data_IF_964211277829
#
_entry.id   IF_964211277829
#
_cell.length_a   1.000
_cell.length_b   1.000
_cell.length_c   1.000
_cell.angle_alpha   90.00
_cell.angle_beta   90.00
_cell.angle_gamma   90.00
#
_symmetry.space_group_name_H-M   'P 1'
#
loop_
_entity.id
_entity.type
_entity.pdbx_description
1 polymer ?
#
# COMPACT_ATOMS: atom_id res chain seq x y z
N UNK A 1 9.48 1.30 3.01
CA UNK A 1 8.60 0.38 2.29
C UNK A 1 7.82 -0.55 3.13
N UNK A 2 8.81 -1.55 3.73
CA UNK A 2 8.29 -2.48 4.78
C UNK A 2 7.58 -1.81 5.55
N UNK A 3 8.11 -0.91 6.38
CA UNK A 3 7.13 -0.19 7.39
C UNK A 3 5.93 -0.11 7.09
N UNK A 4 5.76 0.55 5.50
CA UNK A 4 4.19 0.87 5.33
C UNK A 4 3.37 -0.06 4.99
N UNK A 5 3.69 -1.17 4.33
CA UNK A 5 2.74 -2.38 4.99
C UNK A 5 3.04 -2.89 5.88
N UNK A 6 3.57 -3.20 6.66
CA UNK A 6 3.55 -3.48 7.91
C UNK A 6 2.96 -2.94 8.92
N UNK A 7 2.98 -1.89 8.72
CA UNK A 7 2.04 -0.86 9.99
C UNK A 7 0.55 -0.59 9.48
N UNK A 8 0.31 -0.71 8.07
CA UNK A 8 -0.94 -0.90 7.39
C UNK A 8 -1.97 0.10 7.73
N UNK A 9 -1.14 1.22 8.07
CA UNK A 9 -1.96 2.65 8.51
C UNK A 9 -3.80 2.45 8.84
N UNK A 10 -4.20 2.05 7.28
CA UNK A 10 -5.26 2.19 6.98
C UNK A 10 -6.18 1.02 6.79
N UNK A 11 -5.89 0.06 8.46
CA UNK A 11 -6.31 -1.03 8.41
C UNK A 11 -7.84 -1.85 8.15
N UNK A 12 -8.66 -0.55 8.81
CA UNK A 12 -10.12 -1.01 8.98
C UNK A 12 -11.00 0.09 7.77
N UNK A 13 -10.65 1.07 7.38
CA UNK A 13 -11.44 1.63 6.42
C UNK A 13 -10.29 2.22 5.42
N UNK A 14 -9.85 1.73 4.36
CA UNK A 14 -9.55 2.50 3.02
C UNK A 14 -10.50 3.59 2.32
N UNK A 15 -10.74 4.21 2.26
CA UNK A 15 -11.78 5.59 1.37
C UNK A 15 -12.65 4.73 0.31
N UNK A 16 -13.93 4.58 1.14
CA UNK A 16 -14.94 4.33 0.27
C UNK A 16 -15.15 4.94 -0.95
N UNK A 17 -15.15 3.83 -1.71
CA UNK A 17 -15.76 4.74 -3.25
C UNK A 17 -17.12 4.50 -3.84
N UNK A 18 -17.80 5.36 -4.96
CA UNK A 18 -19.07 5.22 -5.08
C UNK A 18 -19.01 4.82 -6.88
N UNK A 19 -19.87 4.17 -7.21
CA UNK A 19 -19.36 3.72 -8.60
C UNK A 19 -20.28 4.50 -9.74
N UNK A 20 -19.41 5.13 -10.18
CA UNK A 20 -20.10 6.34 -11.07
C UNK A 20 -21.05 5.99 -11.85
N UNK A 21 -21.18 4.96 -12.43
CA UNK A 21 -21.95 3.96 -13.58
C UNK A 21 -21.73 2.36 -13.13
N UNK A 22 -22.79 1.76 -14.43
CA UNK A 22 -22.96 0.32 -13.80
C UNK A 22 -21.59 -0.41 -14.25
N UNK A 23 -21.25 -1.73 -13.58
CA UNK A 23 -19.80 -1.77 -13.89
C UNK A 23 -19.33 -3.88 -13.34
N UNK A 24 -19.28 -4.22 -14.55
CA UNK A 24 -19.16 -6.14 -14.18
C UNK A 24 -17.78 -5.56 -14.10
N UNK A 25 -17.28 -6.82 -12.81
CA UNK A 25 -16.42 -6.76 -12.16
C UNK A 25 -15.93 -8.28 -11.82
N UNK A 26 -14.95 -9.04 -12.61
CA UNK A 26 -15.26 -10.67 -12.73
C UNK A 26 -16.59 -11.16 -12.91
N UNK A 27 -17.47 -12.41 -12.08
CA UNK A 27 -18.76 -12.87 -12.76
C UNK A 27 -19.57 -12.06 -11.30
N UNK A 28 -19.21 -10.35 -11.10
CA UNK A 28 -19.97 -9.70 -10.02
C UNK A 28 -20.53 -8.46 -10.94
N UNK A 29 -21.67 -8.36 -10.99
CA UNK A 29 -22.52 -6.86 -11.90
C UNK A 29 -22.78 -5.69 -10.76
N UNK A 30 -22.32 -4.96 -10.50
CA UNK A 30 -22.64 -3.62 -9.58
C UNK A 30 -23.15 -2.41 -10.26
N UNK A 31 -24.10 -2.13 -9.29
CA UNK A 31 -25.10 -1.11 -10.11
C UNK A 31 -24.66 0.27 -9.38
N UNK A 32 -24.57 1.38 -10.82
CA UNK A 32 -23.92 2.55 -10.32
C UNK A 32 -24.85 3.58 -9.09
N UNK A 33 -23.75 3.85 -8.46
CA UNK A 33 -24.31 4.57 -6.61
C UNK A 33 -23.98 3.21 -5.26
N UNK A 34 -23.79 2.13 -6.29
CA UNK A 34 -23.04 1.47 -5.11
C UNK A 34 -21.69 1.78 -4.74
N UNK A 35 -21.58 1.67 -3.40
CA UNK A 35 -20.33 2.13 -1.80
C UNK A 35 -19.50 1.19 -2.17
N UNK A 36 -18.28 0.83 -2.71
CA UNK A 36 -17.34 -0.17 -2.98
C UNK A 36 -15.73 0.28 -1.96
N UNK A 37 -15.48 -0.70 -0.84
CA UNK A 37 -14.22 -0.30 -0.04
C UNK A 37 -13.47 -1.47 -0.50
N UNK A 38 -12.13 -0.95 -0.78
CA UNK A 38 -10.71 -1.57 -1.47
C UNK A 38 -9.89 -2.08 -0.23
N UNK A 39 -9.96 -3.27 0.21
CA UNK A 39 -8.89 -3.90 0.97
C UNK A 39 -7.96 -3.79 1.10
N UNK A 40 -6.86 -3.06 1.31
CA UNK A 40 -5.78 -3.21 0.85
C UNK A 40 -4.91 -4.22 1.71
N UNK A 41 -5.97 -4.15 2.82
CA UNK A 41 -4.99 -4.84 4.41
C UNK A 41 -4.97 -6.60 4.19
N UNK A 42 -5.98 -7.19 3.28
CA UNK A 42 -5.59 -8.52 2.77
C UNK A 42 -4.86 -8.51 1.72
N UNK A 43 -4.52 -7.67 0.96
CA UNK A 43 -3.88 -7.67 -0.19
C UNK A 43 -2.15 -7.80 0.48
N UNK A 44 -1.83 -7.00 1.46
CA UNK A 44 -0.45 -6.99 2.29
C UNK A 44 -0.22 -8.15 2.92
N UNK A 45 -1.15 -8.93 3.56
CA UNK A 45 -1.00 -9.86 4.19
C UNK A 45 -1.21 -11.45 3.06
N UNK A 46 -1.31 -11.02 1.88
CA UNK A 46 -1.45 -11.87 1.22
C UNK A 46 -0.21 -13.21 0.67
N UNK A 47 -0.36 -14.31 1.01
CA UNK A 47 1.26 -15.06 1.27
C UNK A 47 1.59 -15.55 -0.31
N UNK A 48 0.64 -15.01 -1.50
CA UNK A 48 1.21 -15.05 -3.13
C UNK A 48 1.34 -14.16 -3.36
N UNK A 49 1.07 -12.71 -2.81
CA UNK A 49 2.29 -11.74 -2.88
C UNK A 49 3.21 -11.37 -2.24
N UNK A 50 3.33 -11.46 -1.03
CA UNK A 50 4.63 -11.67 0.02
C UNK A 50 4.32 -12.62 0.88
N UNK A 51 5.15 -13.15 -0.21
CA UNK A 51 5.75 -14.54 1.20
C UNK A 51 5.78 -14.32 2.53
N UNK A 52 5.73 -15.39 3.67
CA UNK A 52 5.90 -15.17 5.26
C UNK A 52 5.37 -13.96 5.39
N UNK A 53 3.92 -13.30 5.08
CA UNK A 53 3.61 -11.68 5.19
C UNK A 53 3.52 -11.31 6.78
N UNK A 54 3.44 -12.26 7.52
CA UNK A 54 3.56 -11.83 9.36
C UNK A 54 4.98 -11.51 9.80
N UNK A 55 5.75 -11.47 8.73
CA UNK A 55 7.13 -11.08 8.93
C UNK A 55 7.60 -10.47 8.84
N UNK A 56 8.47 -9.07 9.24
CA UNK A 56 8.61 -7.71 9.29
C UNK A 56 10.36 -8.00 8.23
N UNK A 57 9.89 -7.84 7.07
CA UNK A 57 12.07 -7.96 6.15
C UNK A 57 11.95 -7.29 5.33
N UNK A 58 12.64 -5.79 5.58
CA UNK A 58 12.90 -5.30 4.65
C UNK A 58 13.49 -5.76 3.32
N UNK A 59 14.51 -7.10 3.53
CA UNK A 59 14.88 -7.18 2.45
C UNK A 59 13.80 -7.95 1.20
N UNK A 60 12.90 -7.85 1.50
CA UNK A 60 11.70 -7.83 0.25
C UNK A 60 11.58 -6.99 -0.53
N UNK A 61 12.24 -5.71 -0.25
CA UNK A 61 12.53 -4.47 -1.37
C UNK A 61 14.19 -4.33 -1.95
N UNK A 62 14.43 -5.36 -1.85
CA UNK A 62 15.89 -5.26 -2.39
C UNK A 62 16.33 -6.48 -3.35
N UNK A 63 16.67 -5.93 -4.36
CA UNK A 63 17.70 -7.10 -5.39
C UNK A 63 18.46 -8.27 -4.77
N UNK A 64 19.12 -9.08 -5.27
CA UNK A 64 20.34 -10.10 -4.70
C UNK A 64 21.70 -9.22 -4.86
N UNK A 65 21.97 -7.88 -5.45
CA UNK A 65 22.78 -7.13 -5.16
C UNK A 65 22.60 -6.05 -4.08
N UNK A 66 21.76 -6.03 -3.09
CA UNK A 66 21.52 -5.38 -2.19
C UNK A 66 20.78 -3.91 -2.81
N UNK A 67 20.30 -3.77 -4.06
CA UNK A 67 19.64 -2.64 -4.65
C UNK A 67 18.20 -2.69 -4.57
N UNK A 68 17.60 -1.20 -4.24
CA UNK A 68 16.46 -1.22 -4.10
C UNK A 68 15.39 -1.55 -5.30
N UNK A 69 14.95 -2.61 -5.05
CA UNK A 69 13.85 -3.04 -6.18
C UNK A 69 12.53 -2.82 -5.58
N UNK A 70 11.48 -1.79 -6.80
CA UNK A 70 10.26 -1.31 -6.76
C UNK A 70 9.47 -2.62 -6.64
N UNK A 71 8.52 -2.44 -5.98
CA UNK A 71 7.40 -3.52 -5.66
C UNK A 71 6.07 -2.43 -6.24
N UNK A 72 5.67 -2.65 -7.34
CA UNK A 72 3.81 -2.55 -7.49
C UNK A 72 2.76 -2.74 -7.51
N UNK A 73 3.23 -3.66 -6.60
CA UNK A 73 2.08 -4.73 -5.30
C UNK A 73 2.14 -4.09 -4.17
N UNK A 74 3.02 -2.87 -3.71
CA UNK A 74 2.90 -1.90 -2.75
C UNK A 74 2.01 -1.05 -2.90
N UNK A 75 0.80 -1.01 -2.93
CA UNK A 75 0.06 0.39 -2.49
C UNK A 75 -0.86 0.64 -1.46
N UNK A 76 0.66 1.45 -0.59
CA UNK A 76 -0.17 2.00 0.60
C UNK A 76 -1.07 3.35 0.79
N UNK A 77 -0.75 4.01 -1.17
CA UNK A 77 -1.27 5.24 -0.84
C UNK A 77 -2.66 5.02 -2.13
N UNK A 78 -2.86 3.80 -2.34
CA UNK A 78 -4.22 3.53 -3.18
C UNK A 78 -3.54 3.69 -4.58
N UNK A 79 -4.41 3.23 -5.65
CA UNK A 79 -3.88 3.17 -7.12
C UNK A 79 -5.35 3.93 -8.03
N UNK A 80 -4.78 4.44 -8.96
CA UNK A 80 -6.07 5.13 -9.97
C UNK A 80 -6.31 6.43 -9.85
N UNK A 81 -7.06 7.28 -10.08
CA UNK A 81 -7.92 8.58 -9.99
C UNK A 81 -7.85 9.12 -8.97
N UNK A 82 -7.80 7.82 -7.72
CA UNK A 82 -8.45 9.10 -6.03
C UNK A 82 -6.59 8.60 -5.83
N UNK A 83 -5.48 8.22 -5.98
CA UNK A 83 -4.20 7.89 -5.13
C UNK A 83 -4.16 9.02 -4.13
N UNK A 84 -3.54 9.09 -3.41
CA UNK A 84 -3.46 9.89 -2.13
C UNK A 84 -2.53 11.03 -3.18
N UNK A 85 -3.50 12.54 -3.21
CA UNK A 85 -2.77 13.37 -3.45
C UNK A 85 -1.20 13.58 -2.89
N UNK A 86 -1.00 13.30 -1.52
CA UNK A 86 -0.04 13.38 -1.16
C UNK A 86 1.30 12.74 -0.77
N UNK A 87 0.95 11.46 -1.52
CA UNK A 87 2.45 10.50 -1.86
C UNK A 87 3.47 10.80 -1.98
N UNK A 88 3.68 11.75 -2.57
CA UNK A 88 5.21 12.81 -2.80
C UNK A 88 5.70 13.14 -1.73
N UNK A 89 5.35 14.10 -1.18
CA UNK A 89 5.15 14.50 0.03
C UNK A 89 5.41 13.67 1.25
N UNK A 90 4.81 12.75 1.48
CA UNK A 90 4.92 11.49 2.63
C UNK A 90 5.79 10.52 2.44
N UNK A 91 6.15 10.17 1.44
CA UNK A 91 7.44 9.40 1.07
C UNK A 91 8.89 10.48 1.18
N UNK A 92 8.92 11.80 1.06
CA UNK A 92 9.78 12.67 1.22
C UNK A 92 10.09 12.64 3.00
N UNK A 93 9.15 13.26 3.48
CA UNK A 93 8.78 13.24 5.05
C UNK A 93 9.08 12.02 5.72
N UNK A 94 9.30 10.60 5.50
CA UNK A 94 9.13 9.58 5.88
C UNK A 94 11.03 9.26 5.86
N UNK A 95 11.26 9.67 4.78
CA UNK A 95 12.58 9.29 4.55
C UNK A 95 13.66 10.35 5.09
N UNK A 96 13.12 11.57 5.17
CA UNK A 96 14.32 12.93 6.02
C UNK A 96 13.82 12.48 7.56
N UNK A 97 12.25 12.19 7.98
CA UNK A 97 12.41 12.05 9.13
C UNK A 97 13.13 10.87 9.59
N UNK A 98 13.24 9.55 9.19
CA UNK A 98 13.35 8.19 9.62
C UNK A 98 15.10 8.40 9.16
N UNK A 99 15.71 9.10 8.21
CA UNK A 99 17.67 9.02 7.95
C UNK A 99 17.86 10.25 9.34
N UNK A 100 16.77 11.20 9.46
CA UNK A 100 17.64 11.96 10.53
C UNK A 100 17.58 11.70 11.59
N UNK A 101 16.61 11.00 12.22
CA UNK A 101 15.83 10.06 13.70
C UNK A 101 17.67 8.98 14.00
N UNK A 102 17.84 8.15 12.92
CA UNK A 102 18.49 7.18 12.78
C UNK A 102 19.97 8.39 12.89
N UNK A 103 20.02 8.86 12.18
CA UNK A 103 21.95 9.72 12.12
C UNK A 103 21.74 10.15 13.42
N UNK A 104 21.09 10.92 14.29
CA UNK A 104 21.53 11.42 15.34
C UNK A 104 20.89 10.84 16.24
N UNK A 105 20.36 9.41 16.57
CA UNK A 105 20.25 8.51 18.13
C UNK A 105 20.33 7.08 17.96
N UNK A 106 20.86 7.10 18.63
CA UNK A 106 21.50 5.55 18.57
C UNK A 106 20.26 4.65 19.68
#
# INVERSE_FOLDING_TARGET
>A
MEIQRFANIFRQFNLAHALAKDVEIGDYHFRRGQVLNIEFCAWFKDPEVFENPGVFDPNRFLDENGQFRKCDELIPFGIGRRVCLGESLARTELFLILANLANQYK
#
